data_IF_721552501229
#
_entry.id   IF_721552501229
#
_cell.length_a   1.000
_cell.length_b   1.000
_cell.length_c   1.000
_cell.angle_alpha   90.00
_cell.angle_beta   90.00
_cell.angle_gamma   90.00
#
_symmetry.space_group_name_H-M   'P 1'
#
loop_
_entity.id
_entity.type
_entity.pdbx_description
1 polymer ?
#
# COMPACT_ATOMS: atom_id res chain seq x y z
N UNK A 1 -3.62 25.61 1.31
CA UNK A 1 -4.22 26.16 0.27
C UNK A 1 -5.61 26.09 0.21
N UNK A 2 -6.24 24.93 -0.20
CA UNK A 2 -7.55 25.21 -0.45
C UNK A 2 -8.59 24.76 0.71
N UNK A 3 -8.01 24.54 1.80
CA UNK A 3 -8.56 24.79 3.59
C UNK A 3 -8.81 26.20 3.64
N UNK A 4 -8.13 27.07 3.33
CA UNK A 4 -8.10 28.59 3.10
C UNK A 4 -8.64 28.90 2.01
N UNK A 5 -9.43 28.45 1.44
CA UNK A 5 -10.49 29.14 0.49
C UNK A 5 -9.46 29.17 -1.21
N UNK A 6 -8.84 29.38 -1.19
CA UNK A 6 -8.04 29.08 -2.15
C UNK A 6 -8.50 28.53 -3.31
N UNK A 7 -8.63 29.22 -5.31
CA UNK A 7 -8.94 28.44 -5.86
C UNK A 7 -7.34 27.86 -6.42
N UNK A 8 -7.96 26.92 -7.99
CA UNK A 8 -6.86 26.42 -8.15
C UNK A 8 -5.70 27.48 -9.07
N UNK A 9 -6.95 28.62 -9.40
CA UNK A 9 -6.24 29.77 -10.25
C UNK A 9 -5.19 30.41 -9.24
N UNK A 10 -5.85 30.98 -8.29
CA UNK A 10 -5.24 31.72 -7.19
C UNK A 10 -3.96 30.76 -6.69
N UNK A 11 -3.91 29.94 -6.48
CA UNK A 11 -2.56 28.70 -5.94
C UNK A 11 -1.65 28.39 -7.35
N UNK A 12 -1.83 28.42 -8.32
CA UNK A 12 -1.19 28.54 -9.63
C UNK A 12 -0.23 29.60 -9.69
N UNK A 13 -0.96 30.87 -9.58
CA UNK A 13 -0.63 32.83 -10.08
C UNK A 13 0.58 32.83 -9.12
N UNK A 14 0.49 32.13 -7.42
CA UNK A 14 1.35 31.94 -6.38
C UNK A 14 2.77 30.54 -6.56
N UNK A 15 2.24 30.16 -7.15
CA UNK A 15 3.33 28.87 -6.71
C UNK A 15 3.62 28.50 -8.46
N UNK A 16 2.96 28.77 -9.22
CA UNK A 16 3.09 28.28 -10.72
C UNK A 16 3.49 26.68 -11.04
N UNK A 17 2.84 26.53 -9.99
CA UNK A 17 2.69 24.57 -10.03
C UNK A 17 1.43 24.39 -11.13
N UNK A 18 1.69 23.85 -12.42
CA UNK A 18 0.98 23.26 -13.53
C UNK A 18 -0.58 22.80 -12.44
N UNK A 19 -1.73 23.96 -13.33
CA UNK A 19 -3.15 23.25 -12.85
C UNK A 19 -3.40 22.24 -13.20
N UNK A 20 -2.84 21.06 -13.87
CA UNK A 20 -3.18 19.77 -13.91
C UNK A 20 -2.60 19.05 -12.51
N UNK A 21 -1.83 18.83 -12.04
CA UNK A 21 -1.53 18.73 -10.25
C UNK A 21 -2.48 19.33 -9.44
N UNK A 22 -2.68 20.61 -9.43
CA UNK A 22 -3.60 21.38 -8.47
C UNK A 22 -5.05 21.21 -8.75
N UNK A 23 -5.45 20.41 -9.87
CA UNK A 23 -6.72 19.56 -9.65
C UNK A 23 -7.00 18.37 -9.20
N UNK A 24 -5.34 17.20 -9.36
CA UNK A 24 -5.72 16.78 -8.83
C UNK A 24 -5.44 16.47 -7.31
N UNK A 25 -4.81 17.63 -6.86
CA UNK A 25 -4.72 18.00 -5.38
C UNK A 25 -6.11 18.15 -4.75
N UNK A 26 -7.17 19.28 -5.69
CA UNK A 26 -8.10 19.54 -5.28
C UNK A 26 -9.27 18.36 -5.26
N UNK A 27 -9.42 17.49 -5.85
CA UNK A 27 -10.01 16.22 -6.18
C UNK A 27 -9.44 15.51 -4.88
N UNK A 28 -8.52 15.30 -4.36
CA UNK A 28 -7.90 14.58 -2.84
C UNK A 28 -9.03 15.37 -1.56
N UNK A 29 -8.80 17.29 -1.77
CA UNK A 29 -9.20 18.02 -0.84
C UNK A 29 -10.96 17.37 -0.73
N UNK A 30 -11.39 17.75 -1.53
CA UNK A 30 -12.63 17.47 -1.98
C UNK A 30 -13.15 15.75 -1.07
N UNK A 31 -12.34 15.05 -1.43
CA UNK A 31 -12.87 13.77 -0.62
C UNK A 31 -12.13 13.77 0.63
N UNK A 32 -11.22 13.97 0.64
CA UNK A 32 -11.08 14.41 2.39
C UNK A 32 -12.03 15.15 2.90
N UNK A 33 -12.68 16.00 2.55
CA UNK A 33 -13.71 17.24 2.94
C UNK A 33 -15.38 16.62 3.19
N UNK A 34 -15.41 15.59 2.15
CA UNK A 34 -16.45 14.70 2.39
C UNK A 34 -16.42 13.45 3.48
N UNK A 35 -15.61 12.87 3.38
CA UNK A 35 -14.81 12.07 4.83
C UNK A 35 -15.21 12.43 5.87
N UNK A 36 -14.37 14.03 6.40
CA UNK A 36 -14.77 14.92 7.12
C UNK A 36 -16.24 15.42 7.64
N UNK A 37 -16.99 15.19 6.76
CA UNK A 37 -18.82 15.48 6.46
C UNK A 37 -19.57 14.65 7.65
N UNK A 38 -18.61 13.05 7.83
CA UNK A 38 -19.19 12.27 8.42
C UNK A 38 -19.22 12.68 9.70
N UNK A 39 -19.48 11.60 10.56
CA UNK A 39 -19.39 11.14 12.08
C UNK A 39 -19.25 9.42 12.47
N UNK A 40 -19.46 8.35 11.57
CA UNK A 40 -19.25 6.84 11.87
C UNK A 40 -18.19 6.67 10.76
N UNK A 41 -17.77 5.35 10.83
CA UNK A 41 -17.28 4.88 9.60
C UNK A 41 -18.29 4.21 9.09
N UNK A 42 -19.27 3.43 10.07
CA UNK A 42 -19.84 2.45 9.21
C UNK A 42 -21.11 3.41 8.21
N UNK A 43 -21.29 5.22 8.19
CA UNK A 43 -21.97 5.79 7.43
C UNK A 43 -21.20 5.94 6.19
N UNK A 44 -19.68 5.68 5.72
CA UNK A 44 -19.11 5.79 4.30
C UNK A 44 -19.70 4.99 3.28
N UNK A 45 -20.68 5.83 2.65
CA UNK A 45 -20.73 5.23 1.49
C UNK A 45 -19.55 4.32 0.36
N UNK A 46 -20.11 3.11 -0.33
CA UNK A 46 -19.39 2.23 -0.50
C UNK A 46 -18.64 2.67 -1.85
N UNK A 47 -18.99 3.92 -2.83
CA UNK A 47 -18.22 4.71 -3.94
C UNK A 47 -17.28 5.99 -3.07
N UNK A 48 -17.74 6.29 -2.49
CA UNK A 48 -17.10 7.39 -1.65
C UNK A 48 -15.63 6.59 -1.17
N UNK A 49 -15.60 5.41 0.02
CA UNK A 49 -14.68 4.62 0.28
C UNK A 49 -14.18 3.78 -0.94
N UNK A 50 -14.56 3.58 -2.06
CA UNK A 50 -13.44 3.07 -3.42
C UNK A 50 -12.77 3.69 -3.64
N UNK A 51 -13.69 5.31 -4.34
CA UNK A 51 -13.02 6.78 -4.58
C UNK A 51 -11.38 6.61 -3.40
N UNK A 52 -11.85 6.89 -2.15
CA UNK A 52 -10.60 7.29 -1.60
C UNK A 52 -9.49 5.96 -1.41
N UNK A 53 -9.72 5.01 -1.41
CA UNK A 53 -8.83 3.88 -1.53
C UNK A 53 -8.31 3.91 -3.32
N UNK A 54 -9.31 4.88 -4.57
CA UNK A 54 -8.51 4.83 -5.57
C UNK A 54 -7.68 5.92 -5.87
N UNK A 55 -7.73 6.86 -4.83
CA UNK A 55 -6.93 7.99 -4.51
C UNK A 55 -5.98 8.07 -3.57
N UNK A 56 -5.64 6.87 -3.04
CA UNK A 56 -4.56 6.47 -2.33
C UNK A 56 -4.72 7.09 -0.62
N UNK A 57 -5.84 7.12 0.12
CA UNK A 57 -6.29 7.52 1.00
C UNK A 57 -5.87 5.93 1.68
N UNK A 58 -5.15 6.06 3.20
CA UNK A 58 -5.21 4.55 3.84
C UNK A 58 -6.45 4.57 4.96
N UNK A 59 -6.15 3.29 5.18
CA UNK A 59 -7.57 2.85 6.16
C UNK A 59 -7.67 3.87 7.56
N UNK A 60 -6.47 4.22 8.11
CA UNK A 60 -6.54 5.03 8.45
C UNK A 60 -6.41 6.55 8.99
N UNK A 61 -6.01 7.11 7.45
CA UNK A 61 -6.48 8.39 7.15
C UNK A 61 -7.76 8.60 7.13
N UNK A 62 -8.43 7.22 6.70
CA UNK A 62 -10.05 7.25 6.69
C UNK A 62 -10.55 7.64 7.61
N UNK A 63 -10.23 6.73 8.35
CA UNK A 63 -10.53 6.76 9.93
C UNK A 63 -10.36 8.21 10.32
N UNK A 64 -9.39 8.51 10.62
CA UNK A 64 -8.95 9.71 11.13
C UNK A 64 -9.70 11.19 10.67
N UNK A 65 -10.14 11.14 9.14
CA UNK A 65 -10.83 12.19 8.20
C UNK A 65 -12.18 12.26 9.07
N UNK A 66 -13.13 10.79 9.28
CA UNK A 66 -14.00 10.46 9.62
C UNK A 66 -14.38 10.84 11.34
N UNK A 67 -13.28 10.06 12.18
CA UNK A 67 -14.05 10.53 13.46
C UNK A 67 -13.13 11.51 14.01
N UNK A 68 -12.28 12.25 13.38
CA UNK A 68 -11.68 13.18 14.13
C UNK A 68 -11.09 13.22 15.69
N UNK A 69 -11.50 14.05 16.37
CA UNK A 69 -10.63 13.97 17.84
C UNK A 69 -11.42 12.02 18.21
N UNK A 70 -12.79 11.83 17.81
CA UNK A 70 -12.91 10.74 18.37
C UNK A 70 -12.07 9.68 17.92
N UNK A 71 -11.38 9.39 17.30
CA UNK A 71 -10.19 8.17 16.87
C UNK A 71 -10.04 7.48 17.64
N UNK A 72 -9.81 7.62 19.31
CA UNK A 72 -9.45 6.48 19.90
C UNK A 72 -8.14 5.65 19.98
N UNK A 73 -8.31 4.47 19.65
CA UNK A 73 -7.31 3.66 19.38
C UNK A 73 -7.31 3.55 17.74
N UNK A 74 -6.15 4.39 17.25
CA UNK A 74 -6.19 4.13 15.94
C UNK A 74 -6.07 3.13 15.18
N UNK A 75 -5.14 2.34 16.03
CA UNK A 75 -5.28 0.73 15.44
C UNK A 75 -6.51 0.26 15.08
N UNK A 76 -7.16 0.29 16.38
CA UNK A 76 -9.01 -0.28 16.43
C UNK A 76 -9.54 0.34 15.02
N UNK A 77 -9.65 1.85 14.86
CA UNK A 77 -10.45 2.60 13.95
C UNK A 77 -9.85 2.27 12.55
N UNK A 78 -8.82 1.93 12.39
CA UNK A 78 -7.84 0.71 10.93
C UNK A 78 -8.75 -0.42 10.88
N UNK A 79 -9.11 -1.18 12.30
CA UNK A 79 -9.81 -2.14 11.50
C UNK A 79 -10.95 -2.54 11.25
N UNK A 80 -11.60 -1.04 11.78
CA UNK A 80 -13.10 -0.63 11.52
C UNK A 80 -13.23 -0.61 10.17
N UNK A 81 -12.64 0.16 9.31
CA UNK A 81 -12.60 0.44 7.82
C UNK A 81 -11.78 -0.39 7.50
N UNK A 82 -10.96 -1.20 7.76
CA UNK A 82 -10.79 -2.83 7.11
C UNK A 82 -12.22 -3.71 7.02
N UNK A 83 -12.37 -3.85 7.77
CA UNK A 83 -14.09 -4.46 8.03
C UNK A 83 -15.01 -3.88 7.21
N UNK A 84 -15.22 -2.60 7.22
CA UNK A 84 -16.28 -2.30 6.54
C UNK A 84 -16.03 -2.19 4.39
N UNK A 85 -14.40 -2.06 4.30
CA UNK A 85 -14.40 -2.43 2.85
C UNK A 85 -14.31 -3.89 2.45
N UNK A 86 -14.05 -4.34 3.39
CA UNK A 86 -14.21 -6.28 3.04
C UNK A 86 -15.78 -6.65 3.13
N UNK A 87 -16.43 -5.81 3.58
CA UNK A 87 -17.88 -5.90 3.68
C UNK A 87 -18.43 -5.64 2.47
N UNK A 88 -17.88 -4.34 1.59
CA UNK A 88 -18.42 -3.66 0.44
C UNK A 88 -17.45 -4.15 -1.11
N UNK A 89 -16.43 -5.08 -0.74
CA UNK A 89 -16.32 -6.21 -1.40
C UNK A 89 -14.60 -5.40 -2.17
N UNK A 90 -13.97 -4.13 -1.84
CA UNK A 90 -13.03 -3.22 -1.55
C UNK A 90 -11.98 -3.93 -1.49
N UNK A 91 -10.95 -4.44 -2.70
CA UNK A 91 -10.16 -5.29 -2.25
C UNK A 91 -9.01 -4.70 -3.35
N UNK A 92 -7.42 -4.44 -2.91
CA UNK A 92 -6.62 -4.30 -4.23
C UNK A 92 -6.23 -5.37 -4.39
N UNK A 93 -5.72 -5.18 -5.70
CA UNK A 93 -5.44 -6.29 -7.22
C UNK A 93 -3.81 -6.42 -6.70
N UNK A 94 -3.23 -7.32 -7.25
CA UNK A 94 -1.61 -7.26 -7.23
C UNK A 94 -1.24 -7.14 -8.53
N UNK A 95 -0.44 -5.74 -9.40
CA UNK A 95 0.08 -5.59 -10.62
C UNK A 95 1.71 -6.19 -10.84
N UNK A 96 2.26 -6.87 -11.94
CA UNK A 96 3.38 -6.36 -11.81
C UNK A 96 4.17 -5.63 -12.72
N UNK A 97 5.32 -5.12 -12.24
CA UNK A 97 5.60 -3.65 -12.71
C UNK A 97 6.16 -4.16 -13.86
N UNK A 98 5.92 -3.21 -15.05
CA UNK A 98 6.71 -3.67 -16.47
C UNK A 98 7.69 -2.83 -16.62
N UNK A 99 9.20 -3.53 -16.73
CA UNK A 99 10.42 -3.22 -16.82
C UNK A 99 10.83 -2.59 -17.75
N UNK A 100 10.05 -3.19 -19.31
CA UNK A 100 10.32 -3.30 -20.67
C UNK A 100 9.55 -2.27 -21.19
N UNK A 101 8.81 -1.33 -20.85
CA UNK A 101 7.90 -0.40 -21.23
C UNK A 101 6.64 -0.88 -22.28
N UNK A 102 6.43 -2.02 -21.83
CA UNK A 102 5.39 -2.89 -22.82
C UNK A 102 5.96 -3.51 -24.17
N UNK A 103 6.98 -3.72 -24.51
CA UNK A 103 7.11 -4.13 -25.71
C UNK A 103 7.55 -5.57 -25.78
N UNK A 104 7.87 -6.33 -24.32
CA UNK A 104 7.82 -7.69 -23.86
C UNK A 104 6.87 -7.85 -22.85
N UNK A 105 6.70 -8.68 -22.66
CA UNK A 105 5.80 -9.03 -20.90
C UNK A 105 6.64 -9.30 -20.20
N UNK A 106 6.31 -8.21 -19.08
CA UNK A 106 7.39 -8.46 -17.86
C UNK A 106 7.24 -9.91 -17.69
N UNK A 107 8.38 -10.09 -17.20
CA UNK A 107 8.96 -11.44 -16.12
C UNK A 107 9.59 -11.33 -14.81
N UNK A 108 9.45 -9.97 -14.26
CA UNK A 108 10.11 -10.04 -13.13
C UNK A 108 8.82 -10.28 -12.20
N UNK A 109 9.85 -10.70 -10.68
CA UNK A 109 9.02 -10.39 -9.79
C UNK A 109 8.76 -9.25 -8.86
N UNK A 110 8.69 -8.38 -9.34
CA UNK A 110 8.80 -7.06 -9.11
C UNK A 110 7.01 -6.78 -8.99
N UNK A 111 6.34 -6.68 -8.02
CA UNK A 111 4.87 -6.55 -7.57
C UNK A 111 4.58 -5.54 -7.21
N UNK A 112 2.92 -4.82 -6.77
CA UNK A 112 2.83 -3.53 -6.46
C UNK A 112 1.58 -4.07 -6.20
N UNK A 113 0.91 -3.23 -5.17
CA UNK A 113 -1.06 -3.20 -5.02
C UNK A 113 -1.34 -1.89 -5.10
N UNK A 114 -2.71 -1.93 -6.03
CA UNK A 114 -3.25 -0.85 -6.43
C UNK A 114 -5.36 -1.31 -6.33
N UNK A 115 -5.78 -0.04 -5.80
CA UNK A 115 -6.86 -0.25 -6.35
C UNK A 115 -7.68 0.67 -7.78
N UNK A 116 -6.71 0.67 -8.58
CA UNK A 116 -7.06 1.36 -9.31
C UNK A 116 -7.02 -0.13 -10.95
N UNK A 117 -6.93 -1.10 -10.10
CA UNK A 117 -7.02 -2.56 -11.06
C UNK A 117 -8.22 -3.39 -11.09
N UNK A 118 -8.60 -4.31 -11.90
CA UNK A 118 -9.40 -5.42 -11.90
C UNK A 118 -9.50 -6.61 -11.59
N UNK A 119 -8.21 -6.89 -11.96
CA UNK A 119 -7.97 -8.40 -12.14
C UNK A 119 -6.47 -8.38 -11.14
N UNK A 120 -5.65 -9.50 -11.28
CA UNK A 120 -4.28 -9.79 -10.68
C UNK A 120 -3.72 -10.20 -11.98
N UNK A 121 -2.72 -10.06 -11.72
CA UNK A 121 -1.81 -9.97 -13.28
C UNK A 121 -0.66 -11.57 -12.52
N UNK A 122 -0.69 -12.07 -11.22
CA UNK A 122 -0.37 -12.89 -10.87
C UNK A 122 -1.34 -14.39 -10.21
N UNK A 123 -1.17 -15.64 -10.47
CA UNK A 123 -1.67 -16.26 -9.73
C UNK A 123 -0.68 -16.43 -8.06
N UNK A 124 -1.61 -16.98 -7.64
CA UNK A 124 -1.50 -17.41 -6.29
C UNK A 124 -1.78 -19.06 -5.77
N UNK A 125 -0.80 -19.60 -5.79
CA UNK A 125 -0.50 -20.95 -4.78
C UNK A 125 -0.69 -21.02 -3.12
N UNK A 126 -2.27 -22.04 -3.10
CA UNK A 126 -2.73 -21.68 -1.93
C UNK A 126 -2.58 -23.17 -1.22
N UNK A 127 -0.92 -23.18 -1.43
CA UNK A 127 -0.22 -24.88 -0.64
C UNK A 127 0.03 -24.56 0.71
N UNK A 128 -0.06 -23.15 1.43
CA UNK A 128 0.32 -22.84 2.74
C UNK A 128 1.88 -22.90 2.41
N UNK A 129 2.92 -22.92 1.65
CA UNK A 129 4.33 -22.93 1.64
C UNK A 129 5.16 -21.26 1.31
N UNK A 130 4.32 -20.68 1.74
CA UNK A 130 5.10 -19.25 1.62
C UNK A 130 5.63 -18.55 3.42
N UNK A 131 6.51 -17.83 2.99
CA UNK A 131 6.71 -16.47 4.20
C UNK A 131 7.35 -15.26 3.73
N UNK A 132 6.32 -14.66 4.25
CA UNK A 132 6.76 -13.20 4.18
C UNK A 132 7.72 -12.20 5.32
N UNK A 133 8.49 -12.00 4.09
CA UNK A 133 9.77 -11.10 4.51
C UNK A 133 9.56 -9.50 5.31
N UNK A 134 9.19 -8.64 5.89
CA UNK A 134 9.04 -7.20 6.02
C UNK A 134 10.65 -6.94 6.25
N UNK A 135 11.02 -5.65 4.80
CA UNK A 135 12.43 -5.23 5.08
C UNK A 135 11.98 -4.02 5.48
N UNK A 136 13.03 -3.07 6.26
CA UNK A 136 13.31 -1.72 6.96
C UNK A 136 12.98 -0.91 5.78
N UNK A 137 12.56 -0.85 4.68
CA UNK A 137 11.89 0.42 3.89
C UNK A 137 13.50 1.33 3.68
N UNK A 138 13.16 2.39 3.20
CA UNK A 138 14.30 3.48 2.87
C UNK A 138 14.97 3.59 4.10
N UNK A 139 16.55 4.34 3.56
CA UNK A 139 17.39 3.97 4.52
C UNK A 139 17.35 5.88 5.09
N UNK A 140 17.74 5.93 6.12
CA UNK A 140 17.53 7.16 6.98
C UNK A 140 18.74 7.10 8.45
N UNK A 141 18.98 8.24 8.63
CA UNK A 141 19.01 8.24 10.00
C UNK A 141 18.94 7.35 11.15
N UNK A 142 19.86 6.47 11.75
CA UNK A 142 19.23 5.29 12.96
C UNK A 142 19.01 3.98 11.88
N UNK A 143 18.56 4.17 10.58
CA UNK A 143 18.32 2.82 9.98
C UNK A 143 19.76 2.46 9.04
N UNK A 144 20.62 1.30 9.03
CA UNK A 144 21.19 0.67 8.36
C UNK A 144 21.72 -0.38 7.61
N UNK A 145 22.31 -0.66 6.80
CA UNK A 145 22.63 -1.59 5.76
C UNK A 145 22.10 -3.07 6.54
N UNK A 146 23.22 -3.00 7.93
CA UNK A 146 21.95 -4.29 8.68
C UNK A 146 21.00 -4.98 8.63
N UNK A 147 20.04 -4.16 8.71
CA UNK A 147 18.79 -4.80 8.68
C UNK A 147 17.95 -5.04 6.99
N UNK A 148 18.74 -4.75 6.62
CA UNK A 148 19.08 -5.57 4.90
C UNK A 148 19.41 -6.29 4.77
N UNK A 149 20.27 -7.11 5.57
CA UNK A 149 21.68 -7.88 5.52
C UNK A 149 20.35 -9.08 6.34
N UNK A 150 19.85 -8.71 7.39
CA UNK A 150 18.77 -9.84 8.02
C UNK A 150 17.90 -10.09 7.03
N UNK A 151 17.12 -9.34 6.92
CA UNK A 151 15.98 -9.03 5.45
C UNK A 151 16.46 -10.45 4.56
N UNK A 152 17.69 -10.46 3.77
CA UNK A 152 18.37 -11.37 2.96
C UNK A 152 18.96 -12.80 3.26
N UNK A 153 19.09 -13.00 4.93
CA UNK A 153 19.60 -14.05 5.14
C UNK A 153 17.84 -14.77 5.59
N UNK A 154 17.27 -13.89 6.04
CA UNK A 154 15.96 -15.10 6.14
C UNK A 154 15.60 -15.11 4.95
N UNK A 155 15.58 -14.53 3.38
CA UNK A 155 15.21 -15.14 2.50
C UNK A 155 15.89 -15.95 1.92
N UNK A 156 17.47 -16.14 2.03
CA UNK A 156 17.64 -17.25 1.83
C UNK A 156 17.64 -18.46 2.67
N UNK A 157 16.97 -18.38 4.00
CA UNK A 157 17.01 -19.17 4.37
C UNK A 157 15.91 -20.06 4.01
N UNK A 158 14.46 -19.40 3.94
CA UNK A 158 13.23 -19.51 3.40
C UNK A 158 13.30 -20.28 1.99
N UNK A 159 14.15 -19.86 0.91
CA UNK A 159 14.70 -20.40 0.14
C UNK A 159 15.63 -21.84 0.07
N UNK A 160 15.96 -22.47 1.27
CA UNK A 160 17.14 -23.06 1.24
C UNK A 160 15.87 -24.19 1.98
N UNK A 161 15.00 -24.14 2.66
CA UNK A 161 14.06 -25.25 3.60
C UNK A 161 12.84 -25.82 2.34
N UNK A 162 12.97 -24.78 1.22
CA UNK A 162 12.30 -25.08 0.07
C UNK A 162 10.53 -24.64 0.02
N UNK A 163 11.00 -23.19 1.20
CA UNK A 163 9.18 -22.78 0.93
C UNK A 163 9.63 -21.08 -0.06
N UNK A 164 8.55 -20.65 -0.56
CA UNK A 164 8.21 -19.54 -0.61
C UNK A 164 8.56 -18.42 -0.59
N UNK A 165 9.39 -17.59 -0.75
CA UNK A 165 9.97 -16.43 -0.28
C UNK A 165 9.17 -15.03 -0.77
N UNK A 166 8.52 -14.67 0.19
CA UNK A 166 7.90 -13.21 -0.31
C UNK A 166 8.65 -11.92 0.95
N UNK A 167 8.73 -11.03 -0.29
CA UNK A 167 9.69 -9.83 0.40
C UNK A 167 8.92 -8.47 0.32
N UNK A 168 8.45 -7.89 1.18
CA UNK A 168 8.13 -6.54 1.36
C UNK A 168 8.94 -5.31 1.56
N UNK A 169 9.14 -4.43 0.67
CA UNK A 169 10.25 -3.32 0.68
C UNK A 169 9.74 -2.11 -0.22
N UNK A 170 9.78 -0.85 0.30
CA UNK A 170 9.53 -0.12 -0.52
C UNK A 170 11.22 0.68 -1.25
N UNK A 171 12.07 0.30 -0.77
CA UNK A 171 13.42 0.84 -1.31
C UNK A 171 13.60 -0.45 -2.18
N UNK A 172 14.30 0.29 -3.55
CA UNK A 172 14.41 -0.62 -4.84
C UNK A 172 16.19 -0.48 -4.81
N UNK A 173 16.79 0.59 -3.76
CA UNK A 173 18.27 0.74 -3.69
C UNK A 173 18.80 -0.42 -2.74
N UNK A 174 18.66 -1.72 -2.38
CA UNK A 174 18.80 -2.93 -1.47
C UNK A 174 18.99 -4.22 -2.14
N UNK A 175 20.04 -5.13 -1.42
CA UNK A 175 20.04 -6.34 -1.42
C UNK A 175 19.19 -7.37 -1.67
N UNK A 176 18.07 -6.38 -0.57
CA UNK A 176 16.36 -7.48 -0.38
C UNK A 176 15.92 -7.58 -1.36
N UNK A 177 15.73 -6.25 -2.23
CA UNK A 177 15.20 -5.82 -3.47
C UNK A 177 15.73 -6.48 -4.65
N UNK A 178 16.69 -6.91 -4.70
CA UNK A 178 17.16 -7.78 -6.13
C UNK A 178 16.63 -8.94 -6.35
N UNK A 179 16.01 -8.69 -8.23
CA UNK A 179 15.23 -9.60 -8.74
C UNK A 179 15.11 -11.24 -7.94
N UNK A 180 16.77 -11.54 -8.00
CA UNK A 180 16.99 -13.13 -7.38
C UNK A 180 16.76 -13.25 -5.96
N UNK A 181 16.92 -12.37 -5.26
CA UNK A 181 16.80 -12.71 -3.74
C UNK A 181 15.66 -13.22 -3.55
N UNK A 182 14.15 -13.10 -4.02
CA UNK A 182 13.06 -13.51 -3.22
C UNK A 182 11.77 -14.27 -4.49
N UNK A 183 11.04 -15.23 -4.08
CA UNK A 183 10.18 -15.49 -5.09
C UNK A 183 9.09 -14.34 -5.53
N UNK A 184 8.85 -13.51 -4.46
CA UNK A 184 7.78 -12.62 -4.81
C UNK A 184 8.22 -11.49 -4.11
N UNK A 185 8.60 -10.09 -5.00
CA UNK A 185 8.74 -8.89 -4.12
C UNK A 185 7.52 -8.04 -4.50
N UNK A 186 7.17 -7.29 -3.03
CA UNK A 186 6.57 -6.89 -2.91
C UNK A 186 6.74 -5.51 -2.99
N UNK A 187 7.01 -4.27 -3.85
CA UNK A 187 6.85 -2.57 -3.95
C UNK A 187 6.04 -1.94 -3.13
N UNK A 188 5.95 -2.23 -1.48
CA UNK A 188 4.54 -1.43 -1.09
C UNK A 188 5.26 -0.89 -0.13
N UNK A 189 4.61 0.00 1.08
CA UNK A 189 4.65 0.59 2.41
C UNK A 189 4.53 -0.68 3.60
N UNK A 190 5.48 -0.20 4.40
CA UNK A 190 5.61 -1.38 5.45
C UNK A 190 4.56 -0.83 6.31
N UNK A 191 3.07 -0.69 5.81
CA UNK A 191 2.14 -0.43 6.84
C UNK A 191 1.11 -2.18 7.27
N UNK A 192 0.64 -1.55 8.39
CA UNK A 192 -0.38 -3.11 8.44
C UNK A 192 -1.16 -3.15 8.18
N UNK A 193 -1.77 -2.26 7.13
CA UNK A 193 -2.68 -2.35 6.07
C UNK A 193 -2.37 -3.19 5.08
N UNK A 194 -1.22 -2.74 4.83
CA UNK A 194 -0.43 -3.29 3.36
C UNK A 194 0.19 -4.81 3.65
N UNK A 195 1.02 -5.04 4.60
CA UNK A 195 1.29 -6.41 4.64
C UNK A 195 0.09 -7.18 5.39
N UNK A 196 -0.69 -6.87 5.94
CA UNK A 196 -2.31 -7.66 6.06
C UNK A 196 -2.86 -8.24 4.63
N UNK A 197 -3.07 -7.14 3.91
CA UNK A 197 -3.16 -7.05 2.33
C UNK A 197 -2.52 -8.28 1.32
N UNK A 198 -1.19 -7.76 1.67
CA UNK A 198 -0.17 -8.96 0.88
C UNK A 198 -0.65 -10.34 1.85
N UNK A 199 -0.82 -10.97 2.86
CA UNK A 199 -0.60 -11.74 3.49
C UNK A 199 -2.15 -12.61 3.17
N UNK A 200 -2.89 -11.75 3.26
CA UNK A 200 -4.50 -12.53 3.23
C UNK A 200 -4.29 -12.89 1.35
N UNK A 201 -3.40 -12.38 0.26
CA UNK A 201 -4.04 -13.25 -0.84
C UNK A 201 -2.52 -14.37 -0.90
N UNK A 202 -1.43 -14.10 -0.23
CA UNK A 202 -0.45 -15.48 -0.13
C UNK A 202 -0.58 -15.94 1.02
N UNK A 203 -1.32 -16.34 1.76
CA UNK A 203 -1.48 -16.92 3.32
C UNK A 203 -0.31 -18.02 3.35
N UNK A 204 0.10 -16.97 4.61
CA UNK A 204 1.80 -17.92 5.16
C UNK A 204 1.49 -19.08 5.80
N UNK A 205 2.11 -19.92 5.84
CA UNK A 205 2.33 -21.22 6.78
C UNK A 205 2.57 -20.69 8.60
N UNK A 206 3.93 -20.04 8.29
CA UNK A 206 4.57 -19.27 9.55
C UNK A 206 3.75 -17.97 9.73
N UNK A 207 4.11 -17.28 11.19
CA UNK A 207 3.90 -15.78 11.06
C UNK A 207 4.93 -14.96 10.40
N UNK A 208 4.78 -13.91 9.77
CA UNK A 208 5.56 -13.03 9.54
C UNK A 208 6.81 -12.94 10.33
N UNK A 209 8.47 -12.81 9.78
CA UNK A 209 9.10 -12.33 10.12
C UNK A 209 9.59 -10.91 9.82
N UNK A 210 10.02 -10.15 10.97
CA UNK A 210 10.11 -8.73 10.85
C UNK A 210 11.74 -8.65 11.72
#
# INVERSE_FOLDING_TARGET
AFRKGYDVDKIHELTKIDKWFLYKLRNLYQTATELESLNHIKDIPQDLLKLAKQQGFSDFQIAKAVLKQNLGNGHEANLKVRALRNEYGIKPVVKQIDTLAAEYPAQTNYLYMTYNGTTHDIAYENDGKSVVVVGSGAYRIGSSVEFDWCSVNALLTVKREGWRSVMINYNPETVSTDYDMCDRLYFDELTFERAMAITALAPPHAPTLS
#
